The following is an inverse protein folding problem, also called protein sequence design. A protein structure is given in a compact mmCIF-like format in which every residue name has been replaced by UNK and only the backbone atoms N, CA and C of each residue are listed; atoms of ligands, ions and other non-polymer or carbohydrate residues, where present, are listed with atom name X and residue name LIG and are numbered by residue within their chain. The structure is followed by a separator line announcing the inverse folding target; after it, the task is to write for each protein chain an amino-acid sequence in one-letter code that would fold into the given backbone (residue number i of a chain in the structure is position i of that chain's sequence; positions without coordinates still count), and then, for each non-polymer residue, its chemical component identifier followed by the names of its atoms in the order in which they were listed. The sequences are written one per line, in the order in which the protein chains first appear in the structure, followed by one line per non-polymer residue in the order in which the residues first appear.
data_IF_783638421999
#
_entry.id   IF_783638421999
#
_cell.length_a   1.000
_cell.length_b   1.000
_cell.length_c   1.000
_cell.angle_alpha   90.00
_cell.angle_beta   90.00
_cell.angle_gamma   90.00
#
_symmetry.space_group_name_H-M   'P 1'
#
loop_
_entity.id
_entity.type
_entity.pdbx_description
1 polymer ?
#
# COMPACT_ATOMS: atom_id res chain seq x y z
N UNK A 1 11.85 29.37 85.66
CA UNK A 1 11.02 28.09 85.52
C UNK A 1 10.65 27.27 84.56
N UNK A 2 10.60 28.16 83.17
CA UNK A 2 9.61 27.59 82.26
C UNK A 2 9.96 26.60 81.13
N UNK A 3 11.41 27.25 80.78
CA UNK A 3 11.80 26.77 79.31
C UNK A 3 12.66 25.67 79.49
N UNK A 4 12.80 24.79 80.57
CA UNK A 4 13.13 23.25 80.96
C UNK A 4 11.96 22.13 80.45
N UNK A 5 10.89 22.87 80.46
CA UNK A 5 9.17 21.84 80.25
C UNK A 5 9.27 21.66 78.60
N UNK A 6 9.55 23.13 77.76
CA UNK A 6 9.66 23.23 76.76
C UNK A 6 10.69 22.07 75.94
N UNK A 7 11.70 22.20 76.63
CA UNK A 7 12.72 21.93 76.25
C UNK A 7 12.56 20.25 75.86
N UNK A 8 12.22 19.35 77.35
CA UNK A 8 12.20 18.32 77.45
C UNK A 8 10.99 17.56 76.69
N UNK A 9 9.90 18.93 75.93
CA UNK A 9 9.12 18.45 75.38
C UNK A 9 9.26 18.24 73.59
N UNK A 10 9.70 18.95 73.37
CA UNK A 10 11.08 19.01 71.77
C UNK A 10 11.64 17.96 71.81
N UNK A 11 12.33 17.56 72.84
CA UNK A 11 13.18 16.40 73.17
C UNK A 11 12.88 14.96 72.94
N UNK A 12 11.49 14.98 73.26
CA UNK A 12 10.71 13.56 73.67
C UNK A 12 9.72 13.52 72.41
N UNK A 13 9.63 14.97 71.71
CA UNK A 13 8.91 14.78 70.03
C UNK A 13 9.77 14.36 69.44
N UNK A 14 11.26 14.94 68.95
CA UNK A 14 12.28 14.32 68.16
C UNK A 14 12.60 13.23 68.72
N UNK A 15 12.60 12.67 69.79
CA UNK A 15 12.81 11.52 70.51
C UNK A 15 11.89 10.00 69.45
N UNK A 16 10.44 10.33 69.50
CA UNK A 16 9.76 9.80 69.04
C UNK A 16 9.33 10.05 67.59
N UNK A 17 9.98 10.89 66.68
CA UNK A 17 10.15 10.83 65.72
C UNK A 17 11.34 10.04 64.52
N UNK A 18 12.61 10.09 65.62
CA UNK A 18 13.47 9.37 65.50
C UNK A 18 13.42 7.84 65.77
N UNK A 19 12.85 7.88 66.61
CA UNK A 19 12.14 6.41 66.77
C UNK A 19 11.89 5.72 65.73
N UNK A 20 10.47 6.23 65.22
CA UNK A 20 9.65 6.01 64.56
C UNK A 20 10.41 6.10 62.83
N UNK A 21 11.18 6.39 62.44
CA UNK A 21 11.81 6.75 61.47
C UNK A 21 13.17 5.56 61.31
N UNK A 22 13.77 5.67 62.36
CA UNK A 22 15.05 4.50 62.64
C UNK A 22 14.15 3.20 63.29
N UNK A 23 12.89 2.75 62.94
CA UNK A 23 12.15 1.70 63.18
C UNK A 23 12.61 0.67 62.13
N UNK A 24 13.26 -0.58 62.35
CA UNK A 24 13.91 -1.47 61.94
C UNK A 24 13.36 -2.01 60.44
N UNK A 25 11.69 -2.20 61.08
CA UNK A 25 10.77 -2.89 59.87
C UNK A 25 10.58 -1.60 58.87
N UNK A 26 10.46 -0.41 58.91
CA UNK A 26 10.63 0.87 57.90
C UNK A 26 11.41 0.79 56.74
N UNK A 27 12.61 0.88 57.77
CA UNK A 27 13.74 0.99 57.27
C UNK A 27 14.09 0.42 55.76
N UNK A 28 13.75 -1.86 56.82
CA UNK A 28 13.76 -2.61 55.90
C UNK A 28 13.20 -2.62 54.60
N UNK A 29 11.76 -2.55 55.01
CA UNK A 29 10.65 -2.48 53.62
C UNK A 29 10.88 -1.59 53.24
N UNK A 30 12.12 -1.11 52.80
CA UNK A 30 12.38 0.41 52.15
C UNK A 30 13.33 0.01 51.52
N UNK A 31 14.54 -0.56 51.86
CA UNK A 31 16.11 -1.24 51.60
C UNK A 31 15.28 -2.10 50.45
N UNK A 32 14.18 -2.92 50.96
CA UNK A 32 13.77 -4.32 49.97
C UNK A 32 13.44 -3.46 49.03
N UNK A 33 12.27 -2.62 48.67
CA UNK A 33 11.61 -2.05 47.67
C UNK A 33 12.64 -1.35 46.67
N UNK A 34 13.85 -0.61 47.38
CA UNK A 34 14.68 -0.24 46.43
C UNK A 34 15.58 -0.77 45.70
N UNK A 35 15.73 -2.09 46.42
CA UNK A 35 16.65 -3.86 45.67
C UNK A 35 15.35 -3.93 44.68
N UNK A 36 14.54 -4.47 45.11
CA UNK A 36 13.58 -4.80 43.86
C UNK A 36 13.65 -4.00 42.96
N UNK A 37 12.78 -2.36 42.41
CA UNK A 37 13.57 -1.13 41.89
C UNK A 37 14.67 -1.34 40.84
N UNK A 38 15.71 -1.84 41.65
CA UNK A 38 17.20 -1.98 40.74
C UNK A 38 17.36 -3.20 39.97
N UNK A 39 16.50 -4.20 40.77
CA UNK A 39 16.30 -5.48 39.85
C UNK A 39 15.41 -5.17 38.88
N UNK A 40 14.42 -4.47 39.01
CA UNK A 40 13.93 -4.23 37.57
C UNK A 40 14.52 -3.32 36.63
N UNK A 41 15.08 -2.38 37.13
CA UNK A 41 15.35 -1.65 36.39
C UNK A 41 16.62 -1.98 35.27
N UNK A 42 17.52 -2.94 36.22
CA UNK A 42 18.56 -4.17 35.26
C UNK A 42 18.01 -4.72 34.38
N UNK A 43 16.84 -5.11 34.44
CA UNK A 43 15.94 -6.13 33.75
C UNK A 43 15.59 -5.07 32.54
N UNK A 44 14.85 -4.22 32.70
CA UNK A 44 14.37 -3.56 32.08
C UNK A 44 15.46 -3.10 30.84
N UNK A 45 16.63 -2.61 31.22
CA UNK A 45 17.95 -1.88 30.46
C UNK A 45 18.25 -3.04 29.52
N UNK A 46 18.35 -4.48 30.04
CA UNK A 46 18.77 -5.35 28.87
C UNK A 46 18.10 -6.02 28.31
N UNK A 47 16.73 -5.80 28.15
CA UNK A 47 15.50 -5.85 27.22
C UNK A 47 15.58 -4.56 26.40
N UNK A 48 15.75 -3.33 26.89
CA UNK A 48 16.12 -2.51 25.83
C UNK A 48 16.55 -2.29 24.90
N UNK A 49 17.98 -3.05 25.59
CA UNK A 49 19.60 -2.91 24.58
C UNK A 49 19.07 -4.23 23.56
N UNK A 50 18.24 -5.27 24.14
CA UNK A 50 18.29 -6.43 22.99
C UNK A 50 16.75 -5.86 22.01
N UNK A 51 16.23 -5.23 22.38
CA UNK A 51 15.34 -4.76 21.36
C UNK A 51 15.93 -3.23 20.46
N UNK A 52 16.68 -2.53 21.09
CA UNK A 52 17.57 -2.04 20.08
C UNK A 52 18.43 -2.90 18.71
N UNK A 53 19.33 -3.61 19.61
CA UNK A 53 19.85 -4.34 18.60
C UNK A 53 18.87 -5.19 17.14
N UNK A 54 17.80 -5.53 18.11
CA UNK A 54 16.50 -5.84 17.07
C UNK A 54 15.78 -5.41 15.96
N UNK A 55 15.93 -3.80 16.69
CA UNK A 55 15.37 -2.88 15.38
C UNK A 55 16.47 -2.53 14.62
N UNK A 56 17.91 -2.37 15.16
CA UNK A 56 18.94 -2.10 14.17
C UNK A 56 18.94 -3.33 12.47
N UNK A 57 18.71 -4.37 13.49
CA UNK A 57 19.13 -5.81 12.26
C UNK A 57 17.39 -5.76 11.22
N UNK A 58 16.60 -5.96 12.08
CA UNK A 58 15.04 -5.37 10.87
C UNK A 58 15.24 -4.37 10.16
N UNK A 59 16.29 -3.27 10.44
CA UNK A 59 16.12 -1.98 9.50
C UNK A 59 17.42 -2.20 8.69
N UNK A 60 18.38 -2.89 8.88
CA UNK A 60 19.51 -3.47 7.96
C UNK A 60 18.59 -4.63 6.83
N UNK A 61 18.15 -5.38 7.38
CA UNK A 61 16.80 -6.43 6.56
C UNK A 61 16.07 -5.55 5.56
N UNK A 62 15.28 -4.87 5.80
CA UNK A 62 14.45 -4.14 5.34
C UNK A 62 14.95 -3.21 4.23
N UNK A 63 16.18 -2.65 4.42
CA UNK A 63 16.59 -2.03 3.72
C UNK A 63 17.38 -2.86 2.38
N UNK A 64 18.03 -3.94 2.48
CA UNK A 64 17.89 -4.74 1.67
C UNK A 64 17.27 -5.38 0.58
N UNK A 65 15.58 -5.51 1.23
CA UNK A 65 14.39 -6.04 1.01
C UNK A 65 13.91 -4.66 -0.47
N UNK A 66 13.98 -3.36 -0.02
CA UNK A 66 13.66 -2.37 -0.11
C UNK A 66 14.74 -2.27 -1.77
N UNK A 67 15.95 -2.42 -1.37
CA UNK A 67 16.79 -2.57 -3.04
C UNK A 67 16.58 -3.30 -4.03
N UNK A 68 16.87 -4.86 -2.93
CA UNK A 68 16.21 -5.62 -4.23
C UNK A 68 14.88 -5.45 -5.23
N UNK A 69 13.62 -5.24 -4.23
CA UNK A 69 12.47 -4.61 -5.08
C UNK A 69 12.25 -3.83 -6.29
N UNK A 70 13.60 -2.50 -5.62
CA UNK A 70 13.28 -1.19 -6.99
C UNK A 70 14.53 -1.75 -7.95
N UNK A 71 15.25 -3.01 -7.42
CA UNK A 71 16.12 -2.98 -8.80
C UNK A 71 15.15 -4.27 -9.56
N UNK A 72 14.41 -5.16 -8.99
CA UNK A 72 13.16 -5.69 -9.65
C UNK A 72 12.62 -5.16 -10.81
N UNK A 73 11.90 -4.10 -9.90
CA UNK A 73 10.80 -3.19 -11.00
C UNK A 73 11.93 -2.23 -11.80
N UNK A 74 13.15 -1.59 -11.96
CA UNK A 74 13.81 -1.27 -13.05
C UNK A 74 13.92 -2.61 -13.80
N UNK A 75 14.63 -3.83 -13.93
CA UNK A 75 14.40 -5.04 -14.83
C UNK A 75 13.28 -4.95 -15.36
N UNK A 76 11.92 -4.80 -14.98
CA UNK A 76 10.24 -4.94 -15.48
C UNK A 76 10.37 -4.03 -16.30
N UNK A 77 10.86 -2.46 -16.08
CA UNK A 77 10.62 -1.33 -16.81
C UNK A 77 11.68 -1.03 -17.97
N UNK A 78 12.42 -1.77 -17.87
CA UNK A 78 13.64 -1.44 -18.92
C UNK A 78 13.00 -2.84 -19.93
N UNK A 79 12.73 -3.88 -19.53
CA UNK A 79 12.00 -4.51 -20.34
C UNK A 79 10.97 -4.38 -20.86
N UNK A 80 10.04 -3.81 -20.65
CA UNK A 80 8.91 -3.07 -21.26
C UNK A 80 8.77 -2.06 -21.91
N UNK A 81 9.99 -1.04 -21.70
CA UNK A 81 10.63 0.05 -22.73
C UNK A 81 11.68 -0.66 -23.89
N UNK A 82 12.04 -2.07 -23.93
CA UNK A 82 12.41 -2.57 -24.74
C UNK A 82 11.77 -3.24 -25.68
N UNK A 83 10.00 -3.82 -25.12
CA UNK A 83 9.37 -3.86 -25.68
C UNK A 83 8.27 -2.92 -26.33
N UNK A 84 8.61 -1.90 -25.70
CA UNK A 84 7.52 -0.45 -26.48
C UNK A 84 8.52 0.41 -27.28
N UNK A 85 9.82 0.25 -27.51
CA UNK A 85 10.96 0.83 -28.55
C UNK A 85 10.48 0.27 -30.76
N UNK A 86 9.49 -0.79 -30.38
CA UNK A 86 9.24 -1.25 -31.81
C UNK A 86 8.37 0.10 -32.64
N UNK A 87 7.96 1.09 -32.03
CA UNK A 87 7.33 2.26 -32.72
C UNK A 87 6.94 3.46 -32.26
N UNK A 88 6.74 3.98 -33.06
CA UNK A 88 6.70 5.49 -32.51
C UNK A 88 4.61 5.94 -32.23
N UNK A 89 5.00 6.16 -31.71
CA UNK A 89 3.30 5.97 -30.04
C UNK A 89 3.17 7.82 -30.04
N UNK A 90 4.03 8.70 -30.73
CA UNK A 90 3.74 10.16 -31.18
C UNK A 90 2.93 10.56 -31.57
N UNK A 91 2.00 9.52 -32.83
CA UNK A 91 1.07 10.07 -33.73
C UNK A 91 -0.02 9.14 -34.06
N UNK A 92 0.13 7.91 -33.19
CA UNK A 92 -1.02 7.43 -33.21
C UNK A 92 -2.40 7.61 -32.30
N UNK A 93 -3.91 7.76 -32.71
CA UNK A 93 -4.53 8.59 -32.20
C UNK A 93 -5.12 7.52 -30.97
N UNK A 94 -5.52 7.60 -29.73
CA UNK A 94 -5.65 7.32 -28.38
C UNK A 94 -6.76 6.31 -28.64
N UNK A 95 -6.88 5.36 -28.04
CA UNK A 95 -8.30 4.57 -28.04
C UNK A 95 -9.52 5.56 -27.44
N UNK A 96 -9.44 6.68 -26.72
CA UNK A 96 -10.85 7.31 -26.65
C UNK A 96 -11.20 8.31 -28.00
N UNK A 97 -10.08 8.80 -28.66
CA UNK A 97 -10.37 9.27 -30.04
C UNK A 97 -11.00 8.22 -30.91
N UNK A 98 -10.33 7.08 -30.93
CA UNK A 98 -10.98 6.12 -31.87
C UNK A 98 -12.38 5.99 -31.44
N UNK A 99 -12.44 5.52 -30.62
CA UNK A 99 -14.00 5.27 -30.05
C UNK A 99 -14.80 6.67 -30.73
N UNK A 100 -14.41 7.87 -30.53
CA UNK A 100 -15.20 8.98 -30.30
C UNK A 100 -15.79 9.43 -31.83
N UNK A 101 -14.86 8.81 -32.71
CA UNK A 101 -15.00 8.52 -34.25
C UNK A 101 -15.93 7.84 -34.57
N UNK A 102 -15.81 6.69 -34.08
CA UNK A 102 -16.67 5.38 -34.30
C UNK A 102 -17.88 5.87 -33.74
N UNK A 103 -18.14 6.08 -32.68
CA UNK A 103 -19.73 6.81 -31.77
C UNK A 103 -20.29 7.63 -32.87
N UNK A 104 -19.71 8.68 -32.87
CA UNK A 104 -20.22 9.35 -34.38
C UNK A 104 -21.92 8.38 -35.06
N UNK A 105 -21.68 7.50 -35.57
CA UNK A 105 -22.37 6.57 -35.69
C UNK A 105 -23.53 6.13 -34.85
N UNK A 106 -23.53 6.15 -33.96
CA UNK A 106 -24.59 5.63 -33.04
C UNK A 106 -24.41 6.35 -32.11
N UNK A 107 -25.48 7.74 -32.48
CA UNK A 107 -25.80 8.61 -31.14
C UNK A 107 -26.45 8.45 -29.69
N UNK A 108 -27.18 7.11 -29.80
CA UNK A 108 -27.71 6.34 -28.52
C UNK A 108 -26.80 6.02 -27.89
N UNK A 109 -25.22 6.37 -28.05
CA UNK A 109 -24.82 5.09 -27.30
C UNK A 109 -23.46 5.71 -27.08
N UNK A 110 -22.88 5.88 -25.38
CA UNK A 110 -22.26 6.55 -24.88
C UNK A 110 -21.06 4.92 -24.63
N UNK A 111 -19.68 5.99 -24.13
CA UNK A 111 -18.78 5.45 -23.89
C UNK A 111 -18.95 4.00 -22.72
N UNK A 112 -19.25 4.52 -21.57
CA UNK A 112 -19.84 3.52 -20.45
C UNK A 112 -20.83 2.23 -20.88
N UNK A 113 -21.71 2.56 -21.98
CA UNK A 113 -22.46 1.67 -22.79
C UNK A 113 -21.70 0.79 -23.19
N UNK A 114 -20.46 1.30 -24.11
CA UNK A 114 -19.33 0.12 -24.56
C UNK A 114 -18.55 -0.33 -23.66
N UNK A 115 -18.25 -0.26 -22.29
CA UNK A 115 -17.46 -0.85 -21.47
C UNK A 115 -18.12 -1.47 -20.70
N UNK A 116 -19.58 -1.17 -20.58
CA UNK A 116 -20.18 -1.57 -19.50
C UNK A 116 -20.20 -3.10 -20.35
N UNK A 117 -20.67 -4.58 -19.23
CA UNK A 117 -20.84 -5.93 -18.96
C UNK A 117 -22.33 -5.87 -19.44
N UNK A 118 -22.84 -5.34 -19.92
CA UNK A 118 -24.73 -6.00 -19.75
C UNK A 118 -24.28 -5.56 -21.65
N UNK A 119 -25.55 -7.31 -21.49
CA UNK A 119 -26.12 -7.91 -22.73
C UNK A 119 -26.68 -7.11 -23.92
N UNK A 120 -27.14 -6.35 -23.99
CA UNK A 120 -28.47 -5.31 -24.80
C UNK A 120 -27.86 -5.41 -26.31
N UNK A 121 -28.88 -6.46 -27.13
CA UNK A 121 -29.00 -6.56 -28.29
C UNK A 121 -28.46 -5.23 -29.26
N UNK A 122 -28.78 -3.77 -28.49
CA UNK A 122 -28.44 -2.28 -29.57
C UNK A 122 -26.86 -2.27 -28.98
N UNK A 123 -26.27 -2.77 -27.99
CA UNK A 123 -24.56 -2.25 -27.42
C UNK A 123 -23.71 -3.64 -28.75
N UNK A 124 -24.34 -4.52 -29.04
CA UNK A 124 -23.29 -5.33 -29.72
C UNK A 124 -22.76 -4.80 -30.93
N UNK A 125 -23.60 -4.17 -31.85
CA UNK A 125 -23.14 -4.11 -32.99
C UNK A 125 -21.77 -2.92 -32.33
N UNK A 126 -22.26 -1.09 -32.12
CA UNK A 126 -21.37 -0.54 -31.77
C UNK A 126 -20.00 -0.78 -30.69
N UNK A 127 -20.10 -1.71 -30.14
CA UNK A 127 -19.07 -2.38 -29.13
C UNK A 127 -17.87 -3.30 -29.76
N UNK A 128 -18.84 -4.02 -31.36
CA UNK A 128 -17.81 -4.69 -32.17
C UNK A 128 -17.01 -3.76 -32.94
N UNK A 129 -17.86 -2.47 -33.75
CA UNK A 129 -17.19 -1.60 -34.45
C UNK A 129 -15.86 -1.10 -33.48
N UNK A 130 -16.00 -0.61 -32.71
CA UNK A 130 -15.20 -0.19 -31.53
C UNK A 130 -13.74 -0.96 -31.64
N UNK A 131 -13.98 -1.94 -31.03
CA UNK A 131 -13.04 -3.45 -31.20
C UNK A 131 -12.08 -2.84 -32.14
N UNK A 132 -12.93 -3.01 -33.37
CA UNK A 132 -12.63 -3.41 -34.68
C UNK A 132 -11.44 -2.12 -35.04
N UNK A 133 -12.02 -0.73 -34.86
CA UNK A 133 -11.26 0.05 -35.08
C UNK A 133 -10.06 0.60 -34.60
N UNK A 134 -10.45 0.23 -32.93
CA UNK A 134 -9.18 0.07 -32.06
C UNK A 134 -7.90 -0.94 -32.84
N UNK A 135 -8.33 -2.39 -33.15
CA UNK A 135 -7.69 -3.23 -33.31
C UNK A 135 -6.90 -2.71 -35.28
N UNK A 136 -7.51 -1.65 -35.72
CA UNK A 136 -6.98 -1.58 -37.24
C UNK A 136 -6.53 -0.41 -37.28
N UNK A 137 -6.22 0.58 -35.94
CA UNK A 137 -5.74 1.68 -35.90
C UNK A 137 -4.64 1.53 -34.96
N UNK A 138 -4.71 0.95 -33.68
CA UNK A 138 -3.40 0.82 -33.09
C UNK A 138 -3.27 -0.93 -32.92
N UNK A 139 -2.26 -0.86 -33.98
CA UNK A 139 -1.45 -2.01 -33.96
C UNK A 139 -0.97 -3.04 -32.91
N UNK A 140 0.11 -2.02 -31.86
CA UNK A 140 0.87 -2.20 -31.26
C UNK A 140 -0.12 -3.30 -29.45
N UNK A 141 -1.31 -2.62 -29.72
CA UNK A 141 -2.35 -3.52 -29.03
C UNK A 141 -2.55 -4.97 -29.29
N UNK A 142 -2.18 -6.09 -28.67
CA UNK A 142 -2.66 -7.47 -28.66
C UNK A 142 -4.33 -7.29 -28.05
N UNK A 143 -5.11 -8.22 -28.98
CA UNK A 143 -5.84 -8.83 -28.92
C UNK A 143 -6.71 -9.18 -27.48
N UNK A 144 -5.80 -9.50 -26.61
CA UNK A 144 -5.92 -9.56 -24.90
C UNK A 144 -5.78 -8.07 -24.62
N UNK A 145 -4.98 -7.35 -25.07
CA UNK A 145 -4.61 -5.73 -24.35
C UNK A 145 -6.14 -4.82 -24.73
N UNK A 146 -6.60 -5.40 -26.02
CA UNK A 146 -7.98 -4.59 -26.68
C UNK A 146 -9.04 -5.13 -25.52
N UNK A 147 -9.10 -6.91 -25.23
CA UNK A 147 -9.79 -6.96 -24.16
C UNK A 147 -9.74 -6.55 -22.92
N UNK A 148 -8.93 -5.94 -22.20
CA UNK A 148 -8.83 -5.45 -21.29
C UNK A 148 -9.19 -4.45 -21.33
N UNK A 149 -9.38 -3.55 -22.32
CA UNK A 149 -9.74 -1.84 -22.72
C UNK A 149 -11.56 -2.31 -22.48
N UNK A 150 -12.24 -2.94 -23.07
CA UNK A 150 -13.83 -3.74 -23.49
C UNK A 150 -14.36 -4.33 -21.93
N UNK A 151 -13.53 -5.02 -21.36
CA UNK A 151 -13.46 -5.52 -20.00
C UNK A 151 -13.98 -7.07 -20.90
N UNK A 152 -13.45 -7.33 -21.94
CA UNK A 152 -14.10 -8.72 -22.63
C UNK A 152 -12.79 -9.67 -23.19
N UNK A 153 -13.28 -10.93 -23.16
CA UNK A 153 -11.80 -11.66 -23.76
C UNK A 153 -11.42 -11.88 -24.99
N UNK A 154 -10.56 -12.22 -25.22
CA UNK A 154 -9.56 -11.78 -26.27
C UNK A 154 -10.53 -12.31 -27.62
N UNK A 155 -11.36 -13.62 -27.25
CA UNK A 155 -11.91 -14.65 -27.96
C UNK A 155 -13.13 -13.79 -29.01
N UNK A 156 -13.27 -12.92 -27.95
CA UNK A 156 -14.54 -11.89 -28.28
C UNK A 156 -14.22 -10.60 -29.11
N UNK A 157 -12.87 -10.00 -28.97
CA UNK A 157 -12.45 -9.16 -29.81
C UNK A 157 -12.10 -10.23 -31.11
N UNK A 158 -11.37 -11.27 -31.39
CA UNK A 158 -11.42 -11.78 -32.50
C UNK A 158 -12.69 -12.37 -33.06
N UNK A 159 -13.68 -12.62 -32.30
CA UNK A 159 -14.95 -12.61 -33.36
C UNK A 159 -15.22 -10.94 -33.90
N UNK A 160 -15.38 -10.01 -32.78
CA UNK A 160 -15.71 -8.38 -33.94
C UNK A 160 -14.61 -8.80 -34.48
N UNK A 161 -13.79 -8.96 -35.04
CA UNK A 161 -12.87 -8.38 -35.96
C UNK A 161 -13.01 -9.33 -37.40
N UNK A 162 -13.52 -10.68 -37.03
CA UNK A 162 -13.30 -11.24 -37.71
C UNK A 162 -14.80 -11.86 -38.57
N UNK A 163 -16.23 -10.95 -37.74
CA UNK A 163 -17.45 -10.87 -38.11
C UNK A 163 -17.97 -9.84 -39.17
N UNK A 164 -16.46 -8.69 -39.70
CA UNK A 164 -16.65 -7.77 -40.52
C UNK A 164 -15.99 -8.10 -41.77
N UNK A 165 -14.64 -8.74 -41.74
CA UNK A 165 -13.93 -9.54 -43.19
C UNK A 165 -14.99 -9.96 -43.77
N UNK A 166 -15.92 -10.62 -43.29
CA UNK A 166 -17.19 -11.81 -44.19
C UNK A 166 -17.93 -10.97 -44.43
N UNK A 167 -18.14 -9.14 -44.42
CA UNK A 167 -19.47 -8.74 -45.41
C UNK A 167 -18.68 -7.80 -46.07
N UNK A 168 -18.04 -7.96 -46.91
CA UNK A 168 -17.41 -7.04 -47.89
C UNK A 168 -17.03 -8.13 -49.69
N UNK A 169 -17.67 -9.29 -49.59
CA UNK A 169 -18.31 -9.89 -50.90
C UNK A 169 -19.53 -9.72 -51.10
N UNK A 170 -19.90 -9.31 -52.27
CA UNK A 170 -21.96 -9.87 -52.41
C UNK A 170 -22.02 -8.15 -52.19
N UNK A 171 -22.29 -7.19 -53.10
CA UNK A 171 -22.51 -7.23 -54.77
C UNK A 171 -22.02 -5.97 -55.63
#
# INVERSE_FOLDING_TARGET
MAENSELARQKRHYGLIRERLTRPGIAARRAAHIEELERQLVAFARDSEAKERQIAKLEIDLADAAARLLAQARILLADREKQGSDGEDGDRPSVDEIVAVVLKDFPDVSWDDIISVRRERRLVRPRHACMRAVYEQRRDLSLAGIGRIFHRDHTTVLAAVQAAGGSETVY
#
